data_IF_500922209169
#
_entry.id   IF_500922209169
#
_cell.length_a   1.000
_cell.length_b   1.000
_cell.length_c   1.000
_cell.angle_alpha   90.00
_cell.angle_beta   90.00
_cell.angle_gamma   90.00
#
_symmetry.space_group_name_H-M   'P 1'
#
loop_
_entity.id
_entity.type
_entity.pdbx_description
1 polymer ?
#
# COMPACT_ATOMS: atom_id res chain seq x y z
N UNK A 1 15.22 -4.34 12.47
CA UNK A 1 13.76 -4.79 13.10
C UNK A 1 12.76 -4.57 12.29
N UNK A 2 12.70 -3.15 12.08
CA UNK A 2 11.80 -2.27 11.07
C UNK A 2 11.64 -2.78 9.69
N UNK A 3 13.05 -2.80 9.06
CA UNK A 3 12.82 -2.86 7.84
C UNK A 3 12.31 -4.73 7.27
N UNK A 4 12.18 -5.39 8.81
CA UNK A 4 11.83 -6.91 8.33
C UNK A 4 10.17 -7.04 8.43
N UNK A 5 10.13 -6.07 9.44
CA UNK A 5 8.58 -5.80 9.45
C UNK A 5 7.88 -5.16 8.48
N UNK A 6 8.49 -4.67 7.54
CA UNK A 6 8.02 -4.12 6.47
C UNK A 6 8.15 -4.40 5.64
N UNK A 7 8.85 -5.78 4.97
CA UNK A 7 9.11 -6.51 4.06
C UNK A 7 8.08 -7.41 4.49
N UNK A 8 7.94 -8.03 5.79
CA UNK A 8 7.13 -8.87 5.59
C UNK A 8 5.51 -8.53 5.69
N UNK A 9 5.29 -7.13 5.85
CA UNK A 9 3.82 -6.83 5.20
C UNK A 9 3.51 -6.94 4.45
N UNK A 10 4.77 -5.73 3.57
CA UNK A 10 4.48 -6.05 2.07
C UNK A 10 3.93 -7.40 1.44
N UNK A 11 4.71 -8.06 1.52
CA UNK A 11 4.37 -9.80 1.11
C UNK A 11 3.09 -10.22 1.66
N UNK A 12 3.04 -10.04 3.07
CA UNK A 12 1.70 -10.87 3.34
C UNK A 12 -0.02 -9.64 2.94
N UNK A 13 0.62 -8.48 2.60
CA UNK A 13 -0.35 -7.52 1.92
C UNK A 13 -0.14 -7.89 0.57
N UNK A 14 0.35 -8.13 -0.10
CA UNK A 14 0.75 -8.55 -1.66
C UNK A 14 -0.33 -9.98 -1.66
N UNK A 15 0.28 -10.78 -1.48
CA UNK A 15 -0.23 -12.17 -1.10
C UNK A 15 -1.75 -12.24 -0.57
N UNK A 16 -2.40 -11.64 0.32
CA UNK A 16 -3.43 -11.00 0.09
C UNK A 16 -4.68 -11.11 -1.16
N UNK A 17 -3.82 -9.83 -1.69
CA UNK A 17 -4.26 -9.34 -2.48
C UNK A 17 -5.04 -9.22 -3.84
N UNK A 18 -3.53 -10.55 -4.04
CA UNK A 18 -3.25 -11.82 -5.27
C UNK A 18 -4.78 -12.60 -5.27
N UNK A 19 -4.50 -13.20 -3.91
CA UNK A 19 -5.91 -14.59 -3.30
C UNK A 19 -7.41 -13.45 -3.31
N UNK A 20 -7.17 -12.04 -3.07
CA UNK A 20 -8.96 -11.61 -3.19
C UNK A 20 -9.30 -11.06 -4.35
N UNK A 21 -8.10 -10.42 -5.14
CA UNK A 21 -8.68 -9.61 -6.47
C UNK A 21 -8.17 -10.24 -7.86
N UNK A 22 -7.56 -11.41 -7.71
CA UNK A 22 -6.60 -11.99 -8.85
C UNK A 22 -6.33 -11.01 -9.89
N UNK A 23 -6.79 -10.88 -10.96
CA UNK A 23 -6.07 -10.16 -12.24
C UNK A 23 -6.14 -8.58 -12.02
N UNK A 24 -7.17 -8.30 -11.64
CA UNK A 24 -7.53 -6.61 -11.23
C UNK A 24 -6.24 -6.21 -10.09
N UNK A 25 -6.30 -6.85 -9.06
CA UNK A 25 -4.70 -6.16 -8.62
C UNK A 25 -3.46 -5.98 -9.28
N UNK A 26 -3.09 -7.53 -10.08
CA UNK A 26 -1.98 -7.15 -11.18
C UNK A 26 -1.50 -6.10 -11.71
N UNK A 27 -3.06 -5.49 -12.54
CA UNK A 27 -3.13 -4.57 -13.01
C UNK A 27 -2.84 -3.08 -12.59
N UNK A 28 -3.10 -2.98 -11.30
CA UNK A 28 -2.90 -2.49 -10.55
C UNK A 28 -1.67 -1.80 -9.40
N UNK A 29 -1.23 -3.01 -9.35
CA UNK A 29 0.28 -3.67 -8.61
C UNK A 29 1.26 -2.72 -8.54
N UNK A 30 1.32 -1.81 -8.96
CA UNK A 30 2.72 -0.62 -9.37
C UNK A 30 2.44 0.73 -8.27
N UNK A 31 1.09 0.79 -7.96
CA UNK A 31 0.67 1.67 -6.94
C UNK A 31 0.96 1.59 -5.24
N UNK A 32 0.81 -0.45 -5.23
CA UNK A 32 1.12 -0.98 -3.92
C UNK A 32 2.94 -0.55 -3.84
N UNK A 33 3.67 -1.31 -5.25
CA UNK A 33 5.18 -1.12 -5.28
C UNK A 33 5.89 0.40 -4.78
N UNK A 34 5.11 1.78 -4.93
CA UNK A 34 5.51 2.61 -5.08
C UNK A 34 5.58 3.23 -3.82
N UNK A 35 4.05 2.34 -3.03
CA UNK A 35 3.81 2.98 -1.70
C UNK A 35 5.19 2.60 -0.46
N UNK A 36 5.89 0.95 -1.25
CA UNK A 36 6.28 0.93 0.19
C UNK A 36 7.54 1.06 -0.25
N UNK A 37 8.27 1.96 -1.29
CA UNK A 37 9.07 2.09 -1.47
C UNK A 37 9.20 3.44 -1.21
N UNK A 38 8.35 4.54 -1.02
CA UNK A 38 7.95 5.91 -0.43
C UNK A 38 8.90 5.31 1.00
N UNK A 39 7.80 4.23 1.50
CA UNK A 39 8.20 4.11 3.18
C UNK A 39 10.12 3.55 3.19
N UNK A 40 10.31 3.00 2.47
CA UNK A 40 11.76 2.84 2.76
C UNK A 40 12.97 3.51 2.67
N UNK A 41 12.42 4.80 1.74
CA UNK A 41 13.33 5.61 1.32
C UNK A 41 13.03 7.21 2.28
N UNK A 42 11.50 7.21 3.33
CA UNK A 42 11.44 8.03 3.85
C UNK A 42 12.37 6.97 5.46
N UNK A 43 12.06 6.23 5.90
CA UNK A 43 12.80 5.34 6.95
C UNK A 43 14.92 6.05 6.57
N UNK A 44 14.82 5.75 5.44
CA UNK A 44 16.46 6.19 5.38
C UNK A 44 16.85 7.75 5.52
N UNK A 45 16.13 8.28 4.92
CA UNK A 45 16.71 9.66 4.96
C UNK A 45 16.39 10.61 6.21
N UNK A 46 15.74 9.83 7.35
CA UNK A 46 15.77 9.87 8.52
C UNK A 46 15.26 11.55 9.08
N UNK A 47 14.68 12.41 8.52
CA UNK A 47 13.84 13.13 8.70
C UNK A 47 12.74 13.23 9.65
N UNK A 48 11.72 12.43 9.55
CA UNK A 48 10.43 12.18 10.07
C UNK A 48 10.17 11.14 11.13
N UNK A 49 9.31 11.65 11.74
CA UNK A 49 8.49 10.90 12.54
C UNK A 49 8.02 9.72 11.64
N UNK A 50 7.97 8.68 12.65
CA UNK A 50 7.89 7.58 12.01
C UNK A 50 6.75 6.98 12.11
N UNK A 51 5.89 7.63 13.22
CA UNK A 51 4.42 7.13 13.68
C UNK A 51 3.81 7.93 12.39
N UNK A 52 3.86 9.09 12.30
CA UNK A 52 3.22 10.21 10.97
C UNK A 52 3.43 9.54 9.42
N UNK A 53 4.41 9.07 9.36
CA UNK A 53 4.80 8.33 8.02
C UNK A 53 4.31 6.89 8.04
N UNK A 54 3.73 5.95 9.18
CA UNK A 54 3.24 5.57 9.01
C UNK A 54 2.19 5.22 8.77
N UNK A 55 0.97 6.45 9.59
CA UNK A 55 -0.01 6.73 9.34
C UNK A 55 -0.59 7.23 7.75
N UNK A 56 -0.01 8.23 7.73
CA UNK A 56 -0.01 8.78 6.42
C UNK A 56 -0.24 7.45 5.14
N UNK A 57 0.85 6.68 5.48
CA UNK A 57 0.88 5.55 4.91
C UNK A 57 -0.15 4.57 4.92
N UNK A 58 -0.95 4.27 6.02
CA UNK A 58 -2.43 3.13 6.00
C UNK A 58 -3.61 3.99 5.51
N UNK A 59 -3.39 5.49 5.23
CA UNK A 59 -4.01 6.29 5.00
C UNK A 59 -4.23 5.73 3.18
N UNK A 60 -3.63 6.56 2.66
CA UNK A 60 -2.65 6.27 1.21
C UNK A 60 -3.45 4.76 0.79
N UNK A 61 -2.82 3.81 1.66
CA UNK A 61 -2.98 1.90 1.46
C UNK A 61 -4.76 2.07 0.88
N UNK A 62 -5.61 2.71 2.58
CA UNK A 62 -6.76 2.12 2.35
C UNK A 62 -7.94 2.87 1.37
N UNK A 63 -7.62 4.52 1.29
CA UNK A 63 -8.20 5.08 -0.14
C UNK A 63 -7.93 4.25 -1.07
N UNK A 64 -6.72 3.87 -1.89
CA UNK A 64 -6.87 3.14 -2.98
C UNK A 64 -7.17 1.79 -2.74
N UNK A 65 -7.12 0.73 -1.97
CA UNK A 65 -7.72 -0.25 -1.79
C UNK A 65 -9.38 0.40 -2.11
N UNK A 66 -10.07 1.09 -0.87
CA UNK A 66 -11.28 1.77 -1.25
C UNK A 66 -11.64 1.58 -3.22
N UNK A 67 -10.82 2.75 -3.63
CA UNK A 67 -11.03 3.09 -5.28
C UNK A 67 -10.96 1.60 -5.80
N UNK A 68 -9.79 0.51 -6.04
CA UNK A 68 -9.93 -1.04 -6.01
C UNK A 68 -11.46 -1.63 -5.81
N UNK A 69 -11.47 -1.65 -4.72
CA UNK A 69 -13.13 -2.63 -3.78
C UNK A 69 -14.52 -1.43 -4.56
N UNK A 70 -14.11 -0.76 -5.18
CA UNK A 70 -15.39 -0.10 -5.67
C UNK A 70 -14.99 -0.14 -7.70
N UNK A 71 -14.30 -0.11 -7.70
CA UNK A 71 -13.99 -0.21 -9.02
C UNK A 71 -15.20 -0.98 -9.96
N UNK A 72 -16.00 -1.25 -9.32
CA UNK A 72 -17.47 -1.78 -9.90
C UNK A 72 -18.77 -0.97 -10.01
N UNK A 73 -18.20 0.41 -9.07
CA UNK A 73 -19.22 0.97 -8.47
C UNK A 73 -18.93 2.56 -9.71
N UNK A 74 -18.94 2.49 -10.89
CA UNK A 74 -19.15 4.29 -11.59
C UNK A 74 -19.75 5.04 -10.39
N UNK A 75 -19.48 5.89 -9.81
CA UNK A 75 -19.78 7.27 -8.67
C UNK A 75 -20.19 8.32 -9.83
N UNK A 76 -21.45 8.15 -10.88
CA UNK A 76 -21.93 9.05 -11.36
C UNK A 76 -22.60 9.93 -10.48
N UNK A 77 -22.01 11.30 -11.34
CA UNK A 77 -22.72 12.76 -10.49
C UNK A 77 -23.87 12.77 -9.69
#
# INVERSE_FOLDING_TARGET
LFGKLLNYSRKSFNDMFIKTYGILYQQNSIVFTNLYDNLEKYYKDGELSLQDTMDDFFKQLYQRMFTVFNAQYTFTP
#
